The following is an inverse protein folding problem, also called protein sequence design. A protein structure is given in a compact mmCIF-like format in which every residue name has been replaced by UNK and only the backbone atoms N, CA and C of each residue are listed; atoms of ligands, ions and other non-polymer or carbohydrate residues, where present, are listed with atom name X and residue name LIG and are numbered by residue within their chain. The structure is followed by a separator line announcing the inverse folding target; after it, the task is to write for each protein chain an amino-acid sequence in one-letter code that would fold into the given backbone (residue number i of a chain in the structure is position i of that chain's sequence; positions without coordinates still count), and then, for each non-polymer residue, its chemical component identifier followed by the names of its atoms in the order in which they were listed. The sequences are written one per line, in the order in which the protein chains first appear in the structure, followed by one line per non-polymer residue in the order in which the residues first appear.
data_IF_683749227174
#
_entry.id   IF_683749227174
#
_cell.length_a   1.000
_cell.length_b   1.000
_cell.length_c   1.000
_cell.angle_alpha   90.00
_cell.angle_beta   90.00
_cell.angle_gamma   90.00
#
_symmetry.space_group_name_H-M   'P 1'
#
loop_
_entity.id
_entity.type
_entity.pdbx_description
1 polymer ?
#
# COMPACT_ATOMS: atom_id res chain seq x y z
N UNK A 1 -54.09 29.62 3.12
CA UNK A 1 -54.04 30.54 3.98
C UNK A 1 -53.43 29.66 5.09
N UNK A 2 -52.16 30.71 6.15
CA UNK A 2 -51.82 31.61 5.79
C UNK A 2 -50.17 31.48 5.29
N UNK A 3 -50.08 33.22 4.41
CA UNK A 3 -48.75 33.29 3.58
C UNK A 3 -47.87 34.57 4.23
N UNK A 4 -46.71 34.61 4.73
CA UNK A 4 -45.60 35.33 4.42
C UNK A 4 -44.58 34.55 4.38
N UNK A 5 -43.65 35.01 4.06
CA UNK A 5 -43.29 36.81 3.36
C UNK A 5 -41.70 37.17 3.55
N UNK A 6 -41.50 37.78 2.02
CA UNK A 6 -39.98 38.15 1.55
C UNK A 6 -39.58 39.18 2.76
N UNK A 7 -37.93 39.20 2.25
CA UNK A 7 -37.28 40.29 3.04
C UNK A 7 -35.63 40.10 2.11
N UNK A 8 -35.60 41.32 1.45
CA UNK A 8 -34.28 40.95 0.33
C UNK A 8 -33.41 42.03 1.58
N UNK A 9 -32.26 41.90 1.52
CA UNK A 9 -31.00 42.88 1.77
C UNK A 9 -29.91 43.20 0.72
N UNK A 10 -29.83 44.09 0.61
CA UNK A 10 -27.96 44.35 -0.67
C UNK A 10 -27.23 44.50 0.30
N UNK A 11 -26.11 44.13 0.35
CA UNK A 11 -25.16 44.42 0.88
C UNK A 11 -23.50 43.70 0.20
N UNK A 12 -23.38 44.69 -1.12
CA UNK A 12 -22.05 44.69 -1.52
C UNK A 12 -21.36 45.65 -0.95
N UNK A 13 -19.63 45.72 -0.81
CA UNK A 13 -18.96 46.36 -0.72
C UNK A 13 -17.90 46.35 -1.40
N UNK A 14 -17.65 46.49 -3.09
CA UNK A 14 -16.48 46.43 -3.68
C UNK A 14 -15.53 47.25 -3.44
N UNK A 15 -14.08 46.41 -3.14
CA UNK A 15 -13.06 47.02 -3.18
C UNK A 15 -12.00 46.44 -4.35
N UNK A 16 -11.48 47.88 -4.75
CA UNK A 16 -10.87 47.59 -6.18
C UNK A 16 -9.27 48.02 -5.58
N UNK A 17 -8.36 47.27 -5.81
CA UNK A 17 -7.36 47.13 -5.27
C UNK A 17 -5.90 46.91 -6.11
N UNK A 18 -5.38 47.78 -7.14
CA UNK A 18 -4.61 47.49 -8.16
C UNK A 18 -2.94 47.73 -8.12
N UNK A 19 -2.35 47.13 -7.83
CA UNK A 19 -0.63 47.64 -7.82
C UNK A 19 0.32 46.61 -8.44
N UNK A 20 0.98 46.93 -9.42
CA UNK A 20 1.82 45.89 -10.35
C UNK A 20 3.60 45.85 -9.51
N UNK A 21 4.18 44.86 -9.19
CA UNK A 21 5.35 44.27 -9.28
C UNK A 21 5.70 43.31 -9.05
N UNK A 22 6.77 42.75 -9.86
CA UNK A 22 8.12 43.74 -10.22
C UNK A 22 8.76 42.61 -10.03
N UNK A 23 9.19 41.65 -10.84
CA UNK A 23 10.83 40.49 -10.72
C UNK A 23 11.78 41.00 -10.47
N UNK A 24 12.42 40.22 -9.39
CA UNK A 24 13.64 39.90 -9.52
C UNK A 24 14.25 38.40 -9.42
N UNK A 25 15.30 37.81 -10.49
CA UNK A 25 15.97 36.82 -9.57
C UNK A 25 16.95 36.68 -9.01
N UNK A 26 17.16 35.78 -7.65
CA UNK A 26 17.92 35.62 -7.17
C UNK A 26 18.32 34.56 -7.40
N UNK A 27 19.83 34.29 -8.04
CA UNK A 27 20.23 33.05 -8.25
C UNK A 27 21.46 32.56 -7.09
N UNK A 28 21.67 32.00 -6.35
CA UNK A 28 22.50 31.82 -5.40
C UNK A 28 23.10 30.13 -5.37
N UNK A 29 24.01 30.65 -5.93
CA UNK A 29 24.68 29.34 -6.25
C UNK A 29 25.63 28.58 -5.19
N UNK A 30 25.94 26.60 -4.97
CA UNK A 30 27.18 26.65 -4.35
C UNK A 30 28.18 26.72 -4.16
N UNK A 31 27.74 26.83 -2.32
CA UNK A 31 29.05 27.06 -1.24
C UNK A 31 28.96 25.14 -0.84
N UNK A 32 30.24 24.48 -0.96
CA UNK A 32 30.61 23.10 -0.57
C UNK A 32 31.87 23.25 0.14
N UNK A 33 31.98 22.63 1.42
CA UNK A 33 33.51 22.77 2.23
C UNK A 33 33.73 20.90 2.35
N UNK A 34 34.53 20.82 1.30
CA UNK A 34 35.39 19.94 1.41
C UNK A 34 35.69 19.14 2.86
N UNK A 35 35.89 18.09 3.03
CA UNK A 35 36.34 17.24 4.26
C UNK A 35 36.98 15.68 3.76
N UNK A 36 37.85 15.97 4.20
CA UNK A 36 39.47 14.81 3.76
C UNK A 36 38.97 13.35 5.03
N UNK A 37 39.10 12.15 4.01
CA UNK A 37 39.25 10.75 4.42
C UNK A 37 40.67 10.38 4.88
N UNK A 38 40.99 10.19 6.25
CA UNK A 38 42.40 9.35 6.48
C UNK A 38 42.15 7.94 5.90
N UNK A 39 43.46 7.81 5.11
CA UNK A 39 43.48 6.14 4.48
C UNK A 39 44.44 5.51 5.57
N UNK A 40 44.36 4.68 6.49
CA UNK A 40 45.56 3.53 7.00
C UNK A 40 45.50 2.46 5.69
N UNK A 41 46.63 2.03 5.81
CA UNK A 41 47.16 0.74 4.97
C UNK A 41 48.08 0.04 5.37
N UNK A 42 48.24 -1.07 6.20
CA UNK A 42 49.47 -1.64 6.37
C UNK A 42 49.01 -3.44 6.83
N UNK A 43 49.48 -4.27 6.19
CA UNK A 43 50.88 -4.09 5.28
C UNK A 43 51.69 -4.94 5.98
N UNK A 44 52.35 -6.56 5.12
CA UNK A 44 52.77 -7.33 5.01
C UNK A 44 52.35 -8.56 4.61
N UNK A 45 52.91 -8.97 3.48
CA UNK A 45 54.05 -10.12 2.96
C UNK A 45 53.60 -11.53 3.78
N UNK A 46 53.03 -12.17 2.58
CA UNK A 46 53.60 -13.26 1.47
C UNK A 46 54.75 -13.79 2.11
N UNK A 47 54.56 -15.39 1.86
CA UNK A 47 55.62 -16.15 1.11
C UNK A 47 54.54 -17.77 0.66
N UNK A 48 55.11 -18.13 -0.03
CA UNK A 48 54.86 -19.09 -0.97
C UNK A 48 56.07 -20.37 -2.00
N UNK A 49 55.23 -21.47 -1.73
CA UNK A 49 55.70 -22.66 -2.10
C UNK A 49 54.40 -24.02 -2.24
N UNK A 50 54.21 -24.81 -3.34
CA UNK A 50 55.06 -25.56 -4.36
C UNK A 50 55.62 -26.49 -3.06
N UNK A 51 55.90 -28.01 -4.04
CA UNK A 51 55.21 -28.97 -4.80
C UNK A 51 55.17 -30.51 -4.21
N UNK A 52 54.47 -31.56 -4.87
CA UNK A 52 55.25 -32.69 -5.26
C UNK A 52 53.94 -33.39 -4.20
N UNK A 53 54.23 -35.36 -5.52
CA UNK A 53 53.10 -36.02 -5.47
C UNK A 53 53.79 -37.49 -4.96
N UNK A 54 53.11 -38.33 -4.62
CA UNK A 54 53.71 -40.18 -5.24
C UNK A 54 53.56 -40.88 -4.32
N UNK A 55 52.40 -41.46 -3.58
CA UNK A 55 52.68 -42.58 -3.43
C UNK A 55 53.43 -43.49 -2.81
N UNK A 56 53.64 -44.75 -1.82
CA UNK A 56 53.71 -46.00 -1.45
C UNK A 56 53.85 -46.38 -0.39
N UNK A 57 52.97 -48.10 0.57
CA UNK A 57 53.00 -48.69 0.89
C UNK A 57 54.61 -48.85 1.68
N UNK A 58 54.58 -49.76 2.93
CA UNK A 58 53.93 -50.69 3.87
C UNK A 58 54.24 -51.31 5.25
N UNK A 59 53.42 -51.59 5.52
CA UNK A 59 53.49 -52.43 7.46
C UNK A 59 54.59 -51.90 8.55
N UNK A 60 54.80 -52.68 9.46
CA UNK A 60 54.00 -53.59 9.80
C UNK A 60 53.87 -53.30 11.69
N UNK A 61 52.75 -53.80 12.67
CA UNK A 61 53.04 -54.40 14.24
C UNK A 61 53.35 -53.05 15.33
N UNK A 62 53.12 -53.16 16.10
CA UNK A 62 51.84 -53.47 17.10
C UNK A 62 52.02 -53.22 18.14
N UNK A 63 51.18 -53.28 19.68
CA UNK A 63 49.74 -53.67 20.13
C UNK A 63 48.91 -53.33 21.51
N UNK A 64 48.34 -53.70 21.84
CA UNK A 64 47.58 -53.82 23.29
C UNK A 64 46.72 -52.58 24.22
N UNK A 65 46.12 -52.04 24.15
CA UNK A 65 44.64 -53.19 24.59
C UNK A 65 43.63 -52.16 25.66
N UNK A 66 42.00 -52.93 25.00
CA UNK A 66 40.82 -52.82 25.66
C UNK A 66 40.59 -51.42 25.63
N UNK A 67 39.37 -51.37 24.81
CA UNK A 67 38.01 -50.86 24.95
C UNK A 67 36.78 -51.35 24.03
N UNK A 68 36.12 -51.53 24.21
CA UNK A 68 34.97 -51.63 23.20
C UNK A 68 33.97 -50.27 23.60
N UNK A 69 32.99 -49.46 22.46
CA UNK A 69 32.07 -50.66 21.71
C UNK A 69 31.66 -49.12 20.50
N UNK A 70 31.27 -49.60 19.47
CA UNK A 70 30.60 -48.88 18.41
C UNK A 70 31.88 -48.05 17.08
N UNK A 71 30.88 -48.71 16.21
CA UNK A 71 32.22 -48.49 14.67
C UNK A 71 31.04 -46.88 14.18
N UNK A 72 31.66 -45.94 13.40
CA UNK A 72 31.31 -45.21 12.44
C UNK A 72 30.03 -45.63 11.58
N UNK A 73 28.95 -45.20 11.51
CA UNK A 73 27.94 -44.95 10.33
C UNK A 73 27.49 -43.62 10.08
N UNK A 74 28.26 -43.18 8.39
CA UNK A 74 27.99 -42.09 7.95
C UNK A 74 27.67 -41.22 8.12
N UNK A 75 28.25 -39.82 8.16
CA UNK A 75 28.20 -38.21 8.47
C UNK A 75 27.22 -37.89 7.30
N UNK A 76 26.05 -37.86 7.49
CA UNK A 76 24.85 -37.42 6.94
C UNK A 76 24.82 -35.82 6.08
N UNK A 77 25.30 -35.62 4.53
CA UNK A 77 25.08 -34.21 4.50
C UNK A 77 24.08 -32.69 5.09
N UNK A 78 23.20 -33.10 6.18
CA UNK A 78 22.48 -32.53 6.77
C UNK A 78 21.95 -31.24 7.22
N UNK A 79 23.52 -31.99 7.63
CA UNK A 79 24.18 -30.61 8.47
C UNK A 79 23.90 -29.24 8.49
N UNK A 80 24.44 -29.06 6.99
CA UNK A 80 25.21 -27.67 6.37
C UNK A 80 23.99 -26.89 5.80
N UNK A 81 22.54 -27.91 5.36
CA UNK A 81 21.68 -26.87 5.04
C UNK A 81 20.64 -26.58 6.16
N UNK A 82 21.13 -27.05 7.56
CA UNK A 82 20.39 -26.59 8.68
C UNK A 82 20.95 -25.44 8.84
N UNK A 83 22.23 -25.71 8.94
CA UNK A 83 22.47 -24.16 9.44
C UNK A 83 22.82 -22.87 8.40
N UNK A 84 22.68 -23.25 7.14
CA UNK A 84 22.41 -22.24 5.75
C UNK A 84 20.60 -21.60 5.83
N UNK A 85 19.74 -22.73 6.23
CA UNK A 85 18.67 -22.19 7.06
C UNK A 85 17.96 -21.52 8.12
N UNK A 86 19.49 -21.78 8.76
CA UNK A 86 18.99 -21.08 9.93
C UNK A 86 19.62 -19.62 9.79
N UNK A 87 20.96 -19.16 8.85
CA UNK A 87 21.59 -18.09 8.80
C UNK A 87 20.36 -17.37 7.96
N UNK A 88 19.78 -18.37 6.98
CA UNK A 88 18.67 -17.55 6.08
C UNK A 88 17.73 -16.90 6.69
N UNK A 89 17.18 -17.47 8.00
CA UNK A 89 16.39 -17.26 8.22
C UNK A 89 16.64 -16.09 9.44
N UNK A 90 17.86 -15.58 10.24
CA UNK A 90 18.49 -14.71 11.40
C UNK A 90 18.68 -13.23 10.32
N UNK A 91 19.37 -14.17 8.76
CA UNK A 91 19.30 -12.44 7.68
C UNK A 91 17.85 -12.27 7.29
N UNK A 92 17.30 -12.94 7.19
CA UNK A 92 15.46 -12.52 6.91
C UNK A 92 15.10 -11.29 8.16
N UNK A 93 15.42 -12.38 9.45
CA UNK A 93 14.90 -11.59 10.46
C UNK A 93 15.27 -10.15 10.65
N UNK A 94 16.60 -9.62 10.47
CA UNK A 94 17.56 -8.84 10.43
C UNK A 94 16.88 -7.80 9.27
N UNK A 95 17.25 -8.35 8.14
CA UNK A 95 16.93 -7.91 6.57
C UNK A 95 15.25 -7.48 6.76
N UNK A 96 14.12 -7.80 7.23
CA UNK A 96 12.69 -7.84 7.68
C UNK A 96 12.73 -8.12 5.91
N UNK A 97 11.35 -7.37 5.59
CA UNK A 97 11.29 -7.02 4.54
C UNK A 97 11.51 -6.31 3.48
N UNK A 98 13.15 -5.97 3.42
CA UNK A 98 13.86 -5.21 2.55
C UNK A 98 14.28 -5.93 1.23
N UNK A 99 14.62 -6.97 1.08
CA UNK A 99 14.80 -7.68 -0.26
C UNK A 99 13.05 -7.94 -0.82
N UNK A 100 12.27 -7.71 -0.11
CA UNK A 100 10.82 -8.04 -0.52
C UNK A 100 10.21 -6.75 -1.44
N UNK A 101 10.24 -5.70 -0.84
CA UNK A 101 9.67 -4.38 -0.83
C UNK A 101 9.74 -4.20 -2.53
N UNK A 102 8.85 -3.98 -3.16
CA UNK A 102 8.74 -3.95 -4.51
C UNK A 102 9.57 -4.56 -5.90
N UNK A 103 9.13 -6.30 -5.59
CA UNK A 103 9.71 -6.85 -5.95
C UNK A 103 9.45 -7.31 -7.13
N UNK A 104 7.82 -6.20 -7.65
CA UNK A 104 7.02 -6.42 -9.13
C UNK A 104 7.80 -5.63 -10.03
N UNK A 105 8.66 -4.53 -9.31
CA UNK A 105 9.19 -3.86 -10.53
C UNK A 105 10.63 -4.09 -10.45
N UNK A 106 10.98 -4.94 -9.82
CA UNK A 106 12.45 -5.84 -10.59
C UNK A 106 12.01 -6.85 -11.61
N UNK A 107 10.91 -7.65 -11.77
CA UNK A 107 10.88 -8.57 -12.27
C UNK A 107 10.78 -7.86 -13.77
N UNK A 108 11.67 -8.10 -14.58
CA UNK A 108 11.98 -8.25 -15.77
C UNK A 108 11.01 -8.75 -16.99
N UNK A 109 10.25 -9.86 -16.85
CA UNK A 109 9.16 -10.08 -17.46
C UNK A 109 7.63 -9.33 -16.85
N UNK A 110 7.60 -8.30 -16.09
CA UNK A 110 6.21 -7.62 -15.38
C UNK A 110 6.47 -6.36 -16.88
N UNK A 111 5.05 -6.31 -17.14
CA UNK A 111 5.48 -4.59 -18.32
C UNK A 111 5.50 -3.53 -16.97
N UNK A 112 5.89 -2.82 -17.94
CA UNK A 112 6.03 -1.76 -17.31
C UNK A 112 4.84 -0.65 -16.96
N UNK A 113 4.77 0.51 -16.28
CA UNK A 113 3.86 1.45 -15.50
C UNK A 113 3.93 2.96 -16.66
N UNK A 114 2.58 3.14 -16.75
CA UNK A 114 2.37 4.39 -17.51
C UNK A 114 2.12 5.79 -16.56
N UNK A 115 2.76 6.75 -16.18
CA UNK A 115 2.95 8.05 -15.50
C UNK A 115 1.82 8.84 -15.85
N UNK A 116 0.78 9.15 -15.35
CA UNK A 116 -0.19 10.05 -16.03
C UNK A 116 -0.51 10.82 -14.98
N UNK A 117 0.37 11.14 -13.63
CA UNK A 117 0.16 12.11 -12.20
C UNK A 117 -0.33 13.63 -12.59
N UNK A 118 0.20 13.98 -14.42
CA UNK A 118 0.16 15.13 -14.90
C UNK A 118 -1.50 15.45 -15.32
N UNK A 119 -2.00 14.38 -16.01
CA UNK A 119 -3.29 14.32 -16.37
C UNK A 119 -4.23 13.80 -15.33
N UNK A 120 -3.82 13.38 -14.56
CA UNK A 120 -4.55 12.82 -13.05
C UNK A 120 -4.92 14.23 -12.56
N UNK A 121 -3.59 15.33 -12.65
CA UNK A 121 -4.24 16.67 -11.92
C UNK A 121 -4.98 17.70 -12.75
N UNK A 122 -5.03 17.69 -13.73
CA UNK A 122 -5.63 18.22 -15.21
C UNK A 122 -7.80 17.54 -14.36
N UNK A 123 -7.54 16.26 -14.35
CA UNK A 123 -8.96 15.89 -14.24
C UNK A 123 -9.13 16.59 -12.98
N UNK A 124 -8.55 16.27 -11.75
CA UNK A 124 -8.92 16.46 -10.92
C UNK A 124 -9.46 18.17 -10.61
N UNK A 125 -8.26 19.14 -11.53
CA UNK A 125 -8.74 20.36 -11.31
C UNK A 125 -10.34 20.75 -12.39
N UNK A 126 -10.10 20.20 -13.12
CA UNK A 126 -11.85 19.93 -13.89
C UNK A 126 -13.12 19.92 -13.10
N UNK A 127 -12.52 18.96 -12.26
CA UNK A 127 -13.80 18.55 -11.31
C UNK A 127 -13.66 19.26 -10.11
N UNK A 128 -12.81 19.97 -9.83
CA UNK A 128 -12.74 20.92 -9.07
C UNK A 128 -13.53 22.19 -8.96
N UNK A 129 -13.66 22.55 -10.30
CA UNK A 129 -14.09 23.75 -11.28
C UNK A 129 -16.00 23.13 -11.83
N UNK A 130 -16.43 21.84 -11.20
CA UNK A 130 -17.39 21.03 -11.84
C UNK A 130 -17.90 20.76 -12.90
N UNK A 131 -16.51 20.13 -13.75
CA UNK A 131 -16.49 19.65 -15.04
C UNK A 131 -16.76 18.24 -14.93
N UNK A 132 -17.58 17.48 -14.22
CA UNK A 132 -18.21 16.29 -14.01
C UNK A 132 -17.93 15.39 -15.11
N UNK A 133 -17.13 13.97 -15.62
CA UNK A 133 -17.54 13.68 -17.16
C UNK A 133 -17.62 12.13 -16.51
N UNK A 134 -17.78 11.73 -15.27
CA UNK A 134 -18.34 10.03 -15.29
C UNK A 134 -19.18 9.73 -16.02
N UNK A 135 -19.13 8.72 -16.93
CA UNK A 135 -20.64 8.13 -17.98
C UNK A 135 -21.72 7.37 -16.94
N UNK A 136 -22.77 8.06 -17.13
CA UNK A 136 -24.27 7.30 -16.57
C UNK A 136 -24.47 6.26 -16.81
N UNK A 137 -24.00 5.58 -17.97
CA UNK A 137 -24.26 4.39 -18.53
C UNK A 137 -23.66 3.08 -18.27
N UNK A 138 -22.54 3.41 -16.73
CA UNK A 138 -21.90 2.26 -16.36
C UNK A 138 -22.28 2.25 -14.71
N UNK A 139 -21.93 1.19 -14.15
CA UNK A 139 -22.15 1.08 -12.59
C UNK A 139 -20.83 0.90 -11.89
N UNK A 140 -20.97 1.75 -10.67
CA UNK A 140 -19.50 2.04 -10.36
C UNK A 140 -19.48 1.46 -9.03
N UNK A 141 -18.42 0.05 -8.50
CA UNK A 141 -18.46 -0.37 -7.40
C UNK A 141 -17.25 -0.15 -6.66
N UNK A 142 -17.56 0.55 -5.48
CA UNK A 142 -16.38 0.83 -4.80
C UNK A 142 -16.19 -0.52 -3.97
N UNK A 143 -15.39 -1.13 -3.78
CA UNK A 143 -14.76 -2.32 -3.22
C UNK A 143 -13.92 -2.05 -1.92
N UNK A 144 -14.42 -2.23 -0.19
CA UNK A 144 -13.79 -1.97 0.42
C UNK A 144 -12.64 -2.87 0.74
N UNK A 145 -11.55 -2.22 2.12
CA UNK A 145 -10.53 -2.96 2.20
C UNK A 145 -10.67 -3.12 3.57
N UNK A 146 -10.12 -3.84 4.37
CA UNK A 146 -9.98 -4.77 5.76
C UNK A 146 -10.91 -3.54 6.54
N UNK A 147 -11.50 -4.44 7.77
CA UNK A 147 -12.08 -3.03 8.80
C UNK A 147 -13.16 -2.06 8.27
N UNK A 148 -14.02 -2.59 6.87
CA UNK A 148 -14.98 -1.93 6.24
C UNK A 148 -15.87 -2.03 7.62
N UNK A 149 -16.16 -3.19 7.58
CA UNK A 149 -17.58 -3.85 8.56
C UNK A 149 -17.20 -3.19 9.96
N UNK A 150 -16.65 -2.37 10.74
CA UNK A 150 -16.62 -1.88 11.49
C UNK A 150 -16.60 -0.69 11.88
N UNK A 151 -16.71 0.11 10.49
CA UNK A 151 -16.60 1.57 10.23
C UNK A 151 -17.48 2.39 9.47
N UNK A 152 -19.01 2.97 9.92
CA UNK A 152 -20.26 3.24 9.91
C UNK A 152 -20.02 3.98 8.73
N UNK A 153 -19.24 4.36 7.91
CA UNK A 153 -19.19 5.76 7.20
C UNK A 153 -18.04 5.24 5.52
N UNK A 154 -17.57 3.97 5.93
CA UNK A 154 -16.63 3.55 4.70
C UNK A 154 -17.01 3.66 3.35
N UNK A 155 -16.66 5.05 2.78
CA UNK A 155 -16.89 4.99 1.28
C UNK A 155 -18.41 5.63 1.25
N UNK A 156 -19.17 5.90 2.50
CA UNK A 156 -20.59 6.35 2.40
C UNK A 156 -20.21 8.17 1.98
N UNK A 157 -19.42 8.82 2.20
CA UNK A 157 -19.57 9.94 1.39
C UNK A 157 -19.18 9.74 -0.02
N UNK A 158 -18.57 9.09 -0.79
CA UNK A 158 -18.13 9.10 -1.86
C UNK A 158 -19.39 8.61 -2.50
N UNK A 159 -19.82 7.72 -2.44
CA UNK A 159 -21.24 6.96 -2.69
C UNK A 159 -22.39 8.11 -2.68
N UNK A 160 -22.49 8.91 -1.79
CA UNK A 160 -23.53 9.71 -1.28
C UNK A 160 -23.28 11.07 -2.49
N UNK A 161 -21.89 11.43 -2.80
CA UNK A 161 -21.47 12.39 -3.97
C UNK A 161 -22.09 11.97 -5.42
N UNK A 162 -21.85 10.56 -5.42
CA UNK A 162 -21.82 9.96 -6.76
C UNK A 162 -23.29 9.85 -7.28
N UNK A 163 -24.36 9.60 -6.29
CA UNK A 163 -25.99 9.85 -5.89
C UNK A 163 -26.31 11.10 -6.59
N UNK A 164 -25.46 11.97 -5.67
CA UNK A 164 -26.18 13.58 -6.13
C UNK A 164 -25.72 13.35 -7.65
N UNK A 165 -24.36 13.34 -8.40
CA UNK A 165 -24.13 13.27 -9.75
C UNK A 165 -25.23 12.25 -10.62
N UNK A 166 -25.95 12.14 -10.13
CA UNK A 166 -27.22 10.83 -11.00
C UNK A 166 -26.41 9.34 -11.30
N UNK A 167 -25.22 9.13 -10.84
CA UNK A 167 -24.49 7.42 -11.23
C UNK A 167 -24.79 6.53 -10.09
N UNK A 168 -25.17 5.78 -10.85
CA UNK A 168 -25.16 4.43 -10.05
C UNK A 168 -24.34 4.09 -9.31
N UNK A 169 -24.09 3.89 -8.27
CA UNK A 169 -22.81 3.62 -6.97
C UNK A 169 -23.15 2.50 -6.28
N UNK A 170 -22.13 1.55 -6.25
CA UNK A 170 -22.71 1.21 -4.93
C UNK A 170 -21.42 0.45 -4.36
N UNK A 171 -21.41 -0.11 -3.28
CA UNK A 171 -20.56 -0.20 -2.42
C UNK A 171 -20.49 -1.85 -1.98
N UNK A 172 -19.62 -2.82 -2.49
CA UNK A 172 -19.52 -4.26 -2.41
C UNK A 172 -20.03 -4.52 -1.04
N UNK A 173 -20.19 -5.90 -0.72
CA UNK A 173 -21.45 -6.54 0.89
C UNK A 173 -20.01 -7.67 0.81
N UNK A 174 -18.76 -7.40 1.26
CA UNK A 174 -18.24 -8.68 1.02
C UNK A 174 -17.55 -8.44 2.96
N UNK A 175 -17.20 -9.94 3.21
CA UNK A 175 -16.55 -10.02 4.62
C UNK A 175 -15.03 -9.83 4.34
N UNK A 176 -14.92 -7.89 4.71
CA UNK A 176 -13.61 -7.39 4.89
C UNK A 176 -12.62 -8.46 5.88
N UNK A 177 -12.64 -8.87 6.76
CA UNK A 177 -11.55 -10.12 7.07
C UNK A 177 -11.50 -11.80 6.73
N UNK A 178 -12.49 -12.04 5.16
CA UNK A 178 -11.67 -13.45 5.10
C UNK A 178 -10.99 -13.21 3.54
N UNK A 179 -10.50 -14.70 3.43
CA UNK A 179 -9.33 -14.25 2.27
C UNK A 179 -9.75 -13.48 0.60
N UNK A 180 -8.72 -13.64 0.48
CA UNK A 180 -8.54 -12.53 -0.96
C UNK A 180 -9.15 -13.57 -1.88
N UNK A 181 -9.40 -15.06 -2.05
CA UNK A 181 -9.73 -15.76 -2.83
C UNK A 181 -11.57 -15.96 -2.56
N UNK A 182 -12.11 -15.37 -1.23
CA UNK A 182 -13.33 -16.13 -0.92
C UNK A 182 -13.92 -14.39 -1.32
N UNK A 183 -13.23 -13.19 -1.14
CA UNK A 183 -13.60 -12.42 -1.54
C UNK A 183 -13.43 -11.79 -3.07
N UNK A 184 -12.76 -12.26 -3.68
CA UNK A 184 -12.87 -12.88 -4.80
C UNK A 184 -13.88 -12.72 -5.56
N UNK A 185 -14.68 -13.91 -4.93
CA UNK A 185 -16.12 -14.57 -5.71
C UNK A 185 -16.92 -13.73 -5.17
N UNK A 186 -16.91 -13.40 -3.85
CA UNK A 186 -18.30 -12.58 -3.54
C UNK A 186 -18.01 -10.97 -4.42
N UNK A 187 -17.07 -10.77 -4.80
CA UNK A 187 -16.86 -9.69 -6.03
C UNK A 187 -17.60 -9.98 -7.48
N UNK A 188 -16.92 -11.21 -7.33
CA UNK A 188 -17.66 -11.91 -9.27
C UNK A 188 -18.79 -12.11 -9.03
N UNK A 189 -19.48 -12.94 -7.98
CA UNK A 189 -21.35 -12.88 -8.11
C UNK A 189 -22.03 -11.48 -8.41
N UNK A 190 -21.56 -10.45 -6.92
CA UNK A 190 -21.72 -8.82 -7.15
C UNK A 190 -21.72 -8.28 -8.31
N UNK A 191 -20.23 -8.91 -9.32
CA UNK A 191 -20.28 -7.60 -10.81
C UNK A 191 -21.71 -8.62 -11.58
N UNK A 192 -22.09 -10.28 -11.44
CA UNK A 192 -23.14 -10.79 -12.25
C UNK A 192 -23.96 -10.02 -11.53
N UNK A 193 -24.75 -10.54 -10.62
CA UNK A 193 -25.84 -9.64 -10.36
C UNK A 193 -26.16 -8.46 -10.64
N UNK A 194 -25.44 -7.23 -10.39
CA UNK A 194 -25.46 -5.87 -11.15
C UNK A 194 -25.28 -5.61 -12.72
N UNK A 195 -24.53 -6.41 -13.67
CA UNK A 195 -24.40 -7.14 -14.77
C UNK A 195 -25.94 -7.53 -15.96
N UNK A 196 -26.57 -8.22 -14.48
CA UNK A 196 -27.89 -9.21 -15.14
C UNK A 196 -29.07 -8.22 -14.85
N UNK A 197 -28.67 -7.27 -13.62
CA UNK A 197 -30.11 -6.33 -13.24
C UNK A 197 -30.23 -4.96 -14.15
N UNK A 198 -28.80 -4.59 -14.73
CA UNK A 198 -28.87 -3.41 -15.16
C UNK A 198 -28.10 -3.46 -16.61
N UNK A 199 -27.82 -4.05 -17.47
CA UNK A 199 -27.01 -4.59 -18.79
C UNK A 199 -25.90 -3.74 -19.23
N UNK A 200 -25.48 -3.18 -17.43
CA UNK A 200 -24.57 -1.91 -17.75
C UNK A 200 -22.98 -2.62 -17.12
N UNK A 201 -21.67 -2.29 -18.13
CA UNK A 201 -20.70 -2.48 -17.39
C UNK A 201 -20.34 -1.82 -16.08
N UNK A 202 -19.57 -2.60 -15.32
CA UNK A 202 -18.70 -2.02 -14.25
C UNK A 202 -17.73 -1.51 -13.55
N UNK A 203 -17.51 -0.53 -13.43
CA UNK A 203 -15.80 0.20 -13.36
C UNK A 203 -15.56 0.28 -11.47
N UNK A 204 -14.91 -0.66 -11.23
CA UNK A 204 -14.32 -0.98 -10.03
C UNK A 204 -13.03 -0.32 -9.22
N UNK A 205 -13.73 0.53 -8.44
CA UNK A 205 -12.56 1.29 -7.51
C UNK A 205 -12.50 0.69 -5.95
N UNK A 206 -11.67 -0.19 -6.19
CA UNK A 206 -10.81 -0.86 -4.72
C UNK A 206 -9.72 -0.38 -3.87
N UNK A 207 -10.02 -0.25 -2.81
CA UNK A 207 -9.20 0.42 -1.51
C UNK A 207 -8.62 -0.43 -0.58
N UNK A 208 -6.75 -0.10 -0.30
CA UNK A 208 -6.47 -1.05 0.28
C UNK A 208 -6.31 -3.08 -0.16
N UNK A 209 -6.48 -3.31 0.91
CA UNK A 209 -7.00 -4.71 0.38
C UNK A 209 -8.12 -4.93 -0.60
N UNK A 210 -9.07 -4.41 -0.71
CA UNK A 210 -10.64 -4.60 -1.60
C UNK A 210 -9.37 -3.99 -2.82
N UNK A 211 -8.92 -3.26 -3.46
CA UNK A 211 -7.89 -3.30 -4.63
C UNK A 211 -7.32 -4.89 -4.82
N UNK A 212 -7.03 -5.44 -3.93
CA UNK A 212 -6.34 -6.63 -4.18
C UNK A 212 -7.56 -7.85 -4.42
N UNK A 213 -8.49 -7.60 -3.55
CA UNK A 213 -9.57 -8.73 -3.58
C UNK A 213 -10.74 -8.82 -5.16
N UNK A 214 -10.39 -7.21 -5.24
CA UNK A 214 -10.99 -7.17 -6.77
C UNK A 214 -9.92 -7.37 -7.93
N UNK A 215 -8.64 -7.40 -7.65
CA UNK A 215 -7.69 -7.63 -9.05
C UNK A 215 -8.01 -8.96 -8.82
N UNK A 216 -8.10 -9.86 -7.39
CA UNK A 216 -8.22 -11.14 -7.56
C UNK A 216 -9.57 -12.01 -8.63
N UNK A 217 -10.53 -11.05 -8.28
CA UNK A 217 -12.04 -11.49 -8.77
C UNK A 217 -11.29 -11.16 -10.13
N UNK A 218 -10.60 -10.17 -10.91
CA UNK A 218 -10.90 -10.17 -12.31
C UNK A 218 -9.51 -11.17 -12.97
N UNK A 219 -8.54 -11.15 -11.91
CA UNK A 219 -7.65 -12.78 -12.25
C UNK A 219 -8.12 -14.06 -12.98
N UNK A 220 -8.83 -14.22 -11.84
CA UNK A 220 -9.67 -15.64 -11.41
C UNK A 220 -10.74 -15.97 -12.15
N UNK A 221 -11.41 -14.92 -12.51
CA UNK A 221 -12.77 -15.47 -13.28
C UNK A 221 -12.95 -14.37 -14.37
N UNK A 222 -11.73 -13.89 -15.25
CA UNK A 222 -11.55 -13.02 -16.60
C UNK A 222 -12.89 -13.61 -17.45
N UNK A 223 -13.10 -14.81 -17.98
CA UNK A 223 -13.85 -15.55 -18.65
C UNK A 223 -15.49 -15.12 -18.95
N UNK A 224 -15.45 -14.64 -17.24
CA UNK A 224 -17.31 -14.53 -17.07
C UNK A 224 -17.16 -13.05 -17.10
N UNK A 225 -16.11 -11.98 -16.31
CA UNK A 225 -16.46 -10.83 -16.01
C UNK A 225 -15.81 -9.79 -16.97
N UNK A 226 -14.91 -10.40 -18.51
CA UNK A 226 -14.36 -9.75 -19.41
C UNK A 226 -15.43 -8.94 -20.22
N UNK A 227 -16.78 -8.83 -20.02
CA UNK A 227 -17.53 -8.11 -20.68
C UNK A 227 -18.45 -7.58 -20.30
N UNK A 228 -18.47 -7.54 -18.96
CA UNK A 228 -19.44 -7.25 -17.42
C UNK A 228 -18.55 -6.00 -17.23
N UNK A 229 -17.08 -6.16 -16.87
CA UNK A 229 -16.40 -4.83 -16.54
C UNK A 229 -15.44 -3.84 -17.29
N UNK A 230 -15.53 -2.84 -17.32
CA UNK A 230 -14.68 -1.88 -18.08
C UNK A 230 -13.45 -1.81 -17.34
N UNK A 231 -13.41 -1.49 -16.23
CA UNK A 231 -11.41 -1.26 -16.14
C UNK A 231 -11.67 -1.88 -13.84
N UNK A 232 -10.84 -1.14 -13.70
CA UNK A 232 -10.16 -1.26 -12.17
C UNK A 232 -9.32 -0.37 -11.69
N UNK A 233 -9.52 0.65 -10.57
CA UNK A 233 -8.55 1.51 -9.93
C UNK A 233 -8.26 0.53 -8.83
N UNK A 234 -7.01 0.44 -8.25
CA UNK A 234 -6.74 -0.03 -7.48
C UNK A 234 -5.99 1.27 -6.55
N UNK A 235 -6.40 2.06 -5.13
CA UNK A 235 -6.13 2.76 -4.36
C UNK A 235 -5.71 2.60 -3.75
N UNK A 236 -4.20 2.65 -3.04
CA UNK A 236 -3.33 2.24 -1.54
C UNK A 236 -3.33 1.02 -1.46
N UNK A 237 -3.40 -0.08 -2.49
CA UNK A 237 -4.04 -1.11 -2.69
C UNK A 237 -2.33 -2.26 -2.18
N UNK A 238 -2.23 -2.89 -1.36
CA UNK A 238 -0.76 -3.56 -0.97
C UNK A 238 -0.56 -4.85 -2.22
N UNK A 239 -0.83 -4.36 -3.44
CA UNK A 239 -0.89 -5.59 -4.85
C UNK A 239 0.62 -6.31 -4.58
N UNK A 240 1.97 -5.83 -4.58
CA UNK A 240 3.23 -6.74 -3.97
C UNK A 240 3.24 -7.40 -2.76
N UNK A 241 2.28 -6.88 -1.85
CA UNK A 241 2.22 -7.31 -0.57
C UNK A 241 2.41 -5.72 0.13
N UNK A 242 2.39 -6.10 1.66
CA UNK A 242 2.82 -5.45 2.74
C UNK A 242 3.94 -5.79 3.62
N UNK A 243 4.82 -5.05 3.92
CA UNK A 243 5.79 -5.19 4.84
C UNK A 243 5.29 -5.37 6.07
N UNK A 244 4.41 -4.60 6.57
CA UNK A 244 3.72 -4.33 8.12
C UNK A 244 3.18 -5.70 7.83
N UNK A 245 2.25 -6.54 7.28
CA UNK A 245 1.89 -7.78 7.33
C UNK A 245 2.87 -9.11 7.21
N UNK A 246 4.29 -8.91 6.47
CA UNK A 246 5.29 -9.77 6.12
C UNK A 246 6.14 -9.67 7.61
N UNK A 247 6.51 -8.67 8.35
CA UNK A 247 6.97 -8.45 9.35
C UNK A 247 6.36 -8.61 10.82
N UNK A 248 5.20 -8.36 11.09
CA UNK A 248 4.00 -8.69 12.14
C UNK A 248 3.87 -9.86 12.19
N UNK A 249 4.11 -10.93 10.94
CA UNK A 249 3.50 -12.34 11.00
C UNK A 249 5.35 -13.18 11.48
N UNK A 250 6.32 -12.44 11.70
CA UNK A 250 7.32 -13.23 11.76
C UNK A 250 7.99 -13.32 13.03
N UNK A 251 7.75 -14.51 13.80
CA UNK A 251 7.96 -14.55 15.23
C UNK A 251 10.02 -14.34 15.41
N UNK A 252 10.05 -13.89 16.71
CA UNK A 252 11.37 -13.83 17.64
C UNK A 252 12.28 -12.75 17.14
N UNK A 253 11.99 -11.49 16.88
CA UNK A 253 12.51 -10.00 16.84
C UNK A 253 12.66 -9.79 17.74
N UNK A 254 13.85 -9.77 18.83
CA UNK A 254 14.34 -9.00 19.45
C UNK A 254 14.98 -8.08 19.57
N UNK A 255 15.10 -7.00 20.74
CA UNK A 255 15.67 -5.75 20.64
C UNK A 255 14.15 -4.57 20.38
N UNK A 256 14.56 -3.56 19.30
CA UNK A 256 13.75 -1.81 18.88
C UNK A 256 12.63 -2.45 18.94
N UNK A 257 11.63 -4.07 18.43
CA UNK A 257 10.97 -4.07 17.84
C UNK A 257 9.77 -3.69 19.20
N UNK A 258 10.17 -3.50 20.62
CA UNK A 258 8.97 -3.66 21.84
C UNK A 258 7.97 -2.31 21.71
N UNK A 259 8.54 -0.97 21.03
CA UNK A 259 7.86 0.53 20.98
C UNK A 259 7.32 0.12 19.09
N UNK A 260 7.69 -0.75 18.64
CA UNK A 260 7.12 -0.70 16.71
C UNK A 260 6.05 -1.64 16.86
N UNK A 261 6.26 -2.71 17.64
CA UNK A 261 5.11 -3.98 17.65
C UNK A 261 3.82 -3.30 18.98
N UNK A 262 4.27 -2.82 19.93
CA UNK A 262 3.24 -2.15 20.30
C UNK A 262 2.49 -0.94 19.55
N UNK A 263 3.37 -0.11 18.71
CA UNK A 263 2.84 0.70 17.83
C UNK A 263 1.25 0.02 16.75
N UNK A 264 2.05 -0.64 16.12
CA UNK A 264 1.05 -2.13 15.48
C UNK A 264 0.26 -2.68 15.99
N UNK A 265 0.30 -3.49 17.43
CA UNK A 265 -0.60 -3.77 17.91
C UNK A 265 -1.63 -3.53 18.30
N UNK A 266 -0.96 -1.65 18.76
CA UNK A 266 -2.28 -0.46 19.34
C UNK A 266 -2.92 -0.28 17.60
N UNK A 267 -2.18 -0.72 16.69
CA UNK A 267 -2.78 0.16 15.27
C UNK A 267 -3.83 -1.25 15.19
N UNK A 268 -3.55 -2.83 15.52
CA UNK A 268 -4.70 -3.86 14.72
C UNK A 268 -5.28 -3.85 15.81
N UNK A 269 -5.30 -3.59 17.23
CA UNK A 269 -6.61 -3.81 18.46
C UNK A 269 -7.43 -2.00 18.55
N UNK A 270 -6.78 -1.04 18.15
CA UNK A 270 -7.76 -0.02 18.36
C UNK A 270 -8.29 0.65 16.77
N UNK A 271 -7.51 0.41 16.09
CA UNK A 271 -7.98 1.10 14.45
C UNK A 271 -8.27 -0.21 14.11
N UNK A 272 -7.63 -1.65 13.66
CA UNK A 272 -7.61 -2.47 12.82
C UNK A 272 -8.22 -3.59 13.57
N UNK A 273 -9.62 -3.76 14.08
CA UNK A 273 -9.73 -4.67 15.01
C UNK A 273 -10.10 -5.96 14.18
N UNK A 274 -9.16 -6.72 14.05
CA UNK A 274 -9.13 -8.10 13.31
C UNK A 274 -8.75 -9.26 13.40
N UNK A 275 -8.90 -10.33 12.59
CA UNK A 275 -8.40 -11.44 12.51
C UNK A 275 -6.75 -11.60 11.77
N UNK A 276 -5.86 -11.47 12.59
CA UNK A 276 -5.09 -12.20 11.27
C UNK A 276 -4.44 -12.89 10.52
N UNK A 277 -5.47 -14.14 9.98
CA UNK A 277 -5.37 -14.19 8.77
C UNK A 277 -5.72 -13.63 7.99
N UNK A 278 -6.74 -12.13 7.86
CA UNK A 278 -7.03 -11.55 6.71
C UNK A 278 -5.38 -10.32 6.40
N UNK A 279 -4.38 -10.68 7.12
CA UNK A 279 -3.26 -10.01 6.74
C UNK A 279 -2.05 -11.23 6.15
N UNK A 280 -2.57 -12.62 6.28
CA UNK A 280 -1.88 -13.54 5.81
C UNK A 280 -1.87 -13.57 4.16
N UNK A 281 -2.57 -12.81 3.16
CA UNK A 281 -2.69 -12.56 1.86
C UNK A 281 -1.97 -12.02 1.63
N UNK A 282 -1.72 -10.61 2.10
CA UNK A 282 -0.95 -9.64 1.77
C UNK A 282 0.27 -9.80 2.02
N UNK A 283 1.25 -10.71 2.82
CA UNK A 283 2.54 -11.06 2.77
C UNK A 283 3.26 -11.22 1.70
N UNK A 284 4.61 -10.86 1.62
CA UNK A 284 5.03 -11.17 -0.08
C UNK A 284 4.87 -12.51 -0.17
N UNK A 285 5.32 -13.40 0.17
CA UNK A 285 5.34 -14.73 -0.01
C UNK A 285 3.77 -14.62 -0.66
N UNK A 286 2.73 -15.08 0.03
CA UNK A 286 1.61 -15.18 -0.30
C UNK A 286 0.94 -14.18 -2.17
N UNK A 287 1.17 -13.34 -1.91
CA UNK A 287 1.04 -12.00 -3.52
C UNK A 287 2.12 -12.80 -4.09
N UNK A 288 3.38 -13.15 -4.17
CA UNK A 288 3.88 -13.60 -4.92
C UNK A 288 3.73 -15.18 -5.25
N UNK A 289 3.39 -15.79 -4.65
CA UNK A 289 2.43 -17.53 -4.65
C UNK A 289 1.07 -17.10 -5.93
N UNK A 290 0.15 -16.02 -5.47
CA UNK A 290 -1.16 -15.75 -6.13
C UNK A 290 -0.81 -15.57 -7.43
N UNK A 291 0.05 -13.99 -7.27
CA UNK A 291 0.57 -13.21 -8.50
C UNK A 291 1.20 -14.57 -10.10
N UNK A 292 1.65 -15.33 -9.57
CA UNK A 292 2.24 -16.77 -10.02
C UNK A 292 1.26 -17.15 -10.81
N UNK A 293 0.87 -17.28 -10.10
CA UNK A 293 -0.53 -17.96 -10.96
C UNK A 293 -1.73 -17.50 -11.76
N UNK A 294 -1.96 -16.09 -11.28
CA UNK A 294 -3.50 -15.63 -11.29
C UNK A 294 -2.67 -13.99 -11.88
N UNK A 295 -2.88 -13.81 -12.94
CA UNK A 295 -2.17 -12.31 -13.81
C UNK A 295 -3.55 -11.53 -14.10
N UNK A 296 -3.29 -10.51 -13.77
CA UNK A 296 -4.22 -9.50 -13.96
C UNK A 296 -4.44 -9.09 -15.57
N UNK A 297 -5.27 -9.79 -16.56
CA UNK A 297 -5.81 -9.27 -17.56
C UNK A 297 -4.99 -8.26 -18.73
N UNK A 298 -4.05 -8.33 -19.88
CA UNK A 298 -4.06 -7.54 -20.89
C UNK A 298 -4.55 -6.02 -21.53
N UNK A 299 -6.14 -6.28 -21.29
CA UNK A 299 -6.55 -5.52 -22.14
C UNK A 299 -7.74 -5.07 -20.80
N UNK A 300 -7.61 -5.38 -19.82
CA UNK A 300 -8.32 -4.77 -18.83
C UNK A 300 -7.17 -3.51 -18.68
N UNK A 301 -8.63 -2.07 -18.85
CA UNK A 301 -7.80 -0.87 -18.04
C UNK A 301 -7.92 -1.14 -16.74
N UNK A 302 -6.26 -0.47 -16.15
CA UNK A 302 -6.06 -0.71 -15.01
C UNK A 302 -5.38 0.91 -14.32
N UNK A 303 -5.90 1.41 -13.39
CA UNK A 303 -5.43 2.68 -12.39
C UNK A 303 -4.61 2.15 -11.28
N UNK A 304 -3.24 2.57 -10.87
CA UNK A 304 -3.13 1.74 -9.45
C UNK A 304 -2.43 3.50 -8.87
N UNK A 305 -3.19 3.82 -7.90
CA UNK A 305 -2.60 4.95 -7.23
C UNK A 305 -1.79 5.19 -5.75
N UNK A 306 -0.93 5.26 -6.05
CA UNK A 306 0.16 5.27 -4.46
C UNK A 306 -0.04 6.71 -3.50
N UNK A 307 0.28 6.43 -2.66
CA UNK A 307 0.33 7.64 -1.95
C UNK A 307 1.42 7.76 -0.62
N UNK A 308 2.25 9.23 -0.26
CA UNK A 308 2.93 9.21 0.90
C UNK A 308 2.12 10.08 1.79
N UNK A 309 2.63 9.61 3.20
CA UNK A 309 2.08 10.52 4.09
C UNK A 309 2.79 11.23 4.69
N UNK A 310 2.35 12.11 5.29
CA UNK A 310 2.99 13.72 6.15
C UNK A 310 3.77 12.71 7.48
N UNK A 311 4.70 13.04 7.19
CA UNK A 311 6.11 12.06 8.53
C UNK A 311 6.55 13.58 8.80
N UNK A 312 5.78 14.61 9.46
CA UNK A 312 6.09 15.86 9.86
C UNK A 312 6.69 16.08 11.32
N UNK A 313 7.41 16.72 12.25
CA UNK A 313 7.16 16.43 13.23
C UNK A 313 5.94 17.71 13.89
N UNK A 314 5.28 17.71 13.28
CA UNK A 314 3.90 18.26 13.82
C UNK A 314 2.97 17.88 13.68
N UNK A 315 2.99 16.86 12.92
CA UNK A 315 1.76 15.59 12.91
C UNK A 315 2.25 14.38 14.05
N UNK A 316 3.94 13.87 14.27
CA UNK A 316 4.33 13.12 15.18
C UNK A 316 3.65 13.47 16.44
N UNK A 317 4.12 15.05 16.72
CA UNK A 317 3.98 15.47 18.17
C UNK A 317 2.44 15.05 18.57
N UNK A 318 1.44 14.78 18.03
CA UNK A 318 0.07 14.89 18.01
C UNK A 318 0.14 13.16 19.06
N UNK A 319 0.93 12.21 18.42
CA UNK A 319 0.89 10.96 19.16
C UNK A 319 1.30 11.40 20.76
N UNK A 320 2.24 12.18 21.24
CA UNK A 320 2.88 12.60 22.27
C UNK A 320 1.84 13.59 23.04
N UNK A 321 0.93 13.99 22.56
CA UNK A 321 -0.59 14.78 23.32
C UNK A 321 -0.87 13.54 23.94
N UNK A 322 -1.40 12.20 23.02
CA UNK A 322 -2.07 10.92 23.48
C UNK A 322 -1.14 10.33 24.71
N UNK A 323 -0.15 9.83 24.75
CA UNK A 323 1.03 9.78 25.42
C UNK A 323 0.55 10.23 27.07
N UNK A 324 0.62 11.59 26.49
CA UNK A 324 0.75 12.12 27.79
C UNK A 324 -0.55 11.80 28.76
N UNK A 325 -1.83 11.31 27.68
CA UNK A 325 -2.68 11.22 28.70
C UNK A 325 -3.19 9.89 28.73
N UNK A 326 -2.11 8.67 28.57
CA UNK A 326 -2.00 7.82 29.00
C UNK A 326 -1.25 7.32 30.21
N UNK A 327 -0.87 8.59 30.79
CA UNK A 327 -0.08 8.17 31.94
C UNK A 327 -0.86 8.28 33.38
N UNK A 328 -0.96 7.16 33.80
CA UNK A 328 -1.87 6.51 35.00
C UNK A 328 -1.49 7.35 36.30
N UNK A 329 -2.52 7.62 36.59
CA UNK A 329 -2.58 8.55 38.16
C UNK A 329 -2.29 7.59 39.60
N UNK A 330 -1.24 7.25 40.17
CA UNK A 330 -1.11 7.07 41.44
C UNK A 330 -1.98 7.34 42.62
N UNK A 331 -2.84 6.81 42.67
CA UNK A 331 -4.23 7.34 43.76
C UNK A 331 -5.29 5.91 43.65
N UNK A 332 -5.59 5.50 44.92
CA UNK A 332 -6.26 4.28 45.27
C UNK A 332 -7.79 4.30 44.60
N UNK A 333 -8.55 4.98 44.26
CA UNK A 333 -9.50 5.30 43.54
C UNK A 333 -9.81 4.57 42.10
N UNK A 334 -11.15 4.24 41.99
CA UNK A 334 -11.18 3.53 41.08
C UNK A 334 -11.09 3.80 39.61
N UNK A 335 -10.47 3.12 38.89
CA UNK A 335 -10.06 3.42 37.27
C UNK A 335 -10.83 4.46 36.29
N UNK A 336 -11.65 5.40 36.25
CA UNK A 336 -12.40 5.88 35.30
C UNK A 336 -11.62 5.96 34.20
N UNK A 337 -11.96 5.02 33.07
CA UNK A 337 -11.84 4.49 32.01
C UNK A 337 -11.86 6.07 30.76
N UNK A 338 -11.17 6.67 30.38
CA UNK A 338 -11.48 7.60 29.75
C UNK A 338 -10.98 7.36 28.42
N UNK A 339 -12.04 7.55 27.52
CA UNK A 339 -11.66 6.73 26.12
C UNK A 339 -10.58 7.61 25.28
N UNK A 340 -9.32 7.18 25.24
CA UNK A 340 -8.02 7.80 24.54
C UNK A 340 -8.24 7.75 23.10
N UNK A 341 -8.58 8.51 22.42
CA UNK A 341 -8.91 9.06 20.89
C UNK A 341 -7.60 9.05 20.18
N UNK A 342 -6.97 8.37 19.36
CA UNK A 342 -5.79 8.39 19.12
C UNK A 342 -6.06 9.00 17.59
N UNK A 343 -5.23 10.17 16.92
CA UNK A 343 -4.89 10.68 15.50
C UNK A 343 -4.74 10.03 15.30
N UNK A 344 -5.86 9.31 14.14
CA UNK A 344 -5.63 8.31 12.92
C UNK A 344 -4.11 8.21 12.05
N UNK A 345 -4.05 9.73 11.36
CA UNK A 345 -3.20 10.19 10.33
C UNK A 345 -1.81 10.22 10.85
N UNK A 346 -1.52 10.76 12.34
CA UNK A 346 -0.71 11.02 13.19
C UNK A 346 -0.02 9.45 13.34
N UNK A 347 -0.59 8.20 13.96
CA UNK A 347 -0.28 6.10 13.43
C UNK A 347 0.09 6.68 12.46
N UNK A 348 -1.03 6.82 11.19
CA UNK A 348 -0.11 6.54 10.07
C UNK A 348 1.08 7.27 9.80
N UNK A 349 1.88 8.36 10.00
CA UNK A 349 2.80 8.95 10.11
C UNK A 349 4.06 8.18 10.57
N UNK A 350 3.92 7.73 12.17
CA UNK A 350 4.54 7.30 13.14
C UNK A 350 5.03 5.84 12.11
N UNK A 351 4.03 4.93 11.62
CA UNK A 351 4.26 4.14 10.88
C UNK A 351 4.76 4.42 9.34
N UNK A 352 4.44 5.19 8.47
CA UNK A 352 5.46 5.56 8.00
C UNK A 352 6.44 5.88 7.95
N UNK A 353 7.02 6.87 8.63
CA UNK A 353 8.39 6.94 9.24
C UNK A 353 9.32 5.90 9.82
N UNK A 354 8.18 5.21 10.17
CA UNK A 354 9.09 4.11 10.68
C UNK A 354 9.65 2.73 9.28
N UNK A 355 8.53 2.73 8.09
CA UNK A 355 9.14 2.12 6.83
C UNK A 355 10.51 2.99 5.92
N UNK A 356 10.13 4.10 6.39
CA UNK A 356 11.38 5.15 5.67
C UNK A 356 12.59 5.07 6.52
N UNK A 357 13.03 5.03 7.44
CA UNK A 357 13.96 4.59 8.40
C UNK A 357 14.36 3.35 8.61
N UNK A 358 13.52 2.38 8.46
CA UNK A 358 14.07 0.69 8.35
C UNK A 358 14.24 0.23 6.88
N UNK A 359 13.57 0.93 5.76
CA UNK A 359 13.80 0.05 4.74
C UNK A 359 14.23 1.26 3.33
N UNK A 360 14.42 2.91 4.07
CA UNK A 360 14.61 3.72 3.06
C UNK A 360 12.93 4.04 2.43
N UNK A 361 12.19 3.38 2.48
CA UNK A 361 10.76 3.38 1.74
C UNK A 361 9.91 4.18 1.74
N UNK A 362 9.04 4.59 1.34
CA UNK A 362 7.92 5.79 1.19
C UNK A 362 6.62 4.87 1.60
N UNK A 363 5.88 5.58 2.11
CA UNK A 363 4.61 4.97 2.41
C UNK A 363 3.46 5.72 2.58
N UNK A 364 2.21 5.19 2.50
CA UNK A 364 0.90 6.08 3.14
C UNK A 364 0.55 5.64 4.42
N UNK A 365 1.70 5.13 5.29
CA UNK A 365 1.46 4.56 6.74
C UNK A 365 1.16 3.00 6.79
N UNK A 366 0.68 2.63 5.58
CA UNK A 366 0.31 1.37 5.41
C UNK A 366 0.94 0.47 4.64
N UNK A 367 1.31 0.49 3.22
CA UNK A 367 1.77 0.62 1.90
C UNK A 367 3.08 0.80 1.31
N UNK A 368 3.63 0.52 1.04
CA UNK A 368 4.82 1.24 0.17
C UNK A 368 4.34 1.85 -1.09
N UNK A 369 5.15 2.79 -1.57
CA UNK A 369 4.81 3.64 -2.73
C UNK A 369 5.46 2.13 -4.09
N UNK A 370 5.94 1.29 -3.73
CA UNK A 370 6.37 0.55 -4.84
C UNK A 370 5.82 -0.72 -5.03
N UNK A 371 4.51 -0.92 -3.77
CA UNK A 371 4.19 -2.11 -3.78
C UNK A 371 2.90 -1.37 -3.99
N UNK A 372 2.40 -0.35 -4.07
CA UNK A 372 0.93 -0.03 -4.74
C UNK A 372 0.90 0.40 -5.96
N UNK A 373 2.18 -0.32 -6.47
CA UNK A 373 2.32 0.12 -8.02
C UNK A 373 1.90 -0.87 -8.70
N UNK A 374 1.14 -1.38 -9.76
CA UNK A 374 0.42 -2.50 -10.42
C UNK A 374 1.58 -2.38 -11.93
N UNK A 375 2.02 -3.57 -12.15
CA UNK A 375 2.70 -3.57 -13.47
C UNK A 375 1.42 -3.91 -14.76
N UNK A 376 1.66 -2.80 -15.98
CA UNK A 376 0.75 -2.99 -17.17
C UNK A 376 -0.43 -2.07 -16.58
N UNK A 377 -0.08 -1.23 -15.50
CA UNK A 377 -1.42 -0.23 -15.39
C UNK A 377 -0.89 1.46 -15.55
N UNK A 378 -2.19 2.25 -15.60
CA UNK A 378 -1.45 3.65 -15.25
C UNK A 378 -1.13 3.85 -13.97
N UNK A 379 -0.09 4.56 -13.58
CA UNK A 379 0.57 4.96 -11.99
C UNK A 379 0.21 6.04 -11.63
N UNK A 380 -0.06 6.52 -10.45
CA UNK A 380 -0.57 8.31 -10.62
C UNK A 380 -0.07 8.06 -9.09
N UNK A 381 1.00 9.00 -8.99
CA UNK A 381 1.71 9.64 -7.53
C UNK A 381 1.62 11.23 -7.46
N UNK A 382 0.81 11.40 -6.96
CA UNK A 382 0.24 12.68 -6.26
C UNK A 382 1.30 13.32 -5.36
N UNK A 383 1.54 15.13 -5.65
CA UNK A 383 2.53 15.79 -4.71
C UNK A 383 2.02 15.85 -3.29
N UNK A 384 0.61 16.12 -3.39
CA UNK A 384 -0.05 16.04 -2.06
C UNK A 384 0.18 14.90 -0.99
N UNK A 385 0.37 14.96 0.62
CA UNK A 385 0.48 13.89 1.15
C UNK A 385 -0.90 13.42 2.02
N UNK A 386 -0.87 12.45 1.86
CA UNK A 386 -2.34 11.77 1.86
C UNK A 386 -1.63 10.05 2.42
N UNK A 387 -2.76 9.83 3.75
CA UNK A 387 -2.54 8.81 4.34
C UNK A 387 -3.24 7.75 4.42
N UNK A 388 -3.00 6.38 4.71
CA UNK A 388 -4.02 5.07 4.23
C UNK A 388 -5.27 5.46 4.82
N UNK A 389 -5.95 5.89 5.83
CA UNK A 389 -7.26 6.52 6.40
C UNK A 389 -7.78 7.31 5.62
N UNK A 390 -6.80 8.77 4.76
CA UNK A 390 -7.63 9.62 4.14
C UNK A 390 -8.82 8.99 3.19
N UNK A 391 -8.25 8.44 2.08
CA UNK A 391 -9.30 8.10 1.22
C UNK A 391 -10.58 7.29 1.62
N UNK A 392 -10.73 7.08 2.95
CA UNK A 392 -12.38 6.38 3.29
C UNK A 392 -12.64 7.29 4.50
N UNK A 393 -11.90 7.73 5.38
CA UNK A 393 -12.39 8.72 6.37
C UNK A 393 -11.51 10.47 6.58
N UNK A 394 -11.73 10.94 5.22
CA UNK A 394 -11.47 12.39 5.25
C UNK A 394 -12.91 13.26 5.15
N UNK A 395 -13.19 14.27 6.16
CA UNK A 395 -14.50 15.02 6.11
C UNK A 395 -14.53 15.65 4.84
N UNK A 396 -16.25 15.98 4.56
CA UNK A 396 -16.69 17.05 3.60
C UNK A 396 -16.22 18.66 4.32
N UNK A 397 -15.26 18.67 5.22
CA UNK A 397 -14.97 20.25 6.03
C UNK A 397 -13.44 20.21 6.12
N UNK A 398 -12.72 19.05 5.30
CA UNK A 398 -11.43 19.23 5.22
C UNK A 398 -10.74 20.67 4.08
N UNK A 399 -9.64 21.10 3.80
CA UNK A 399 -9.64 22.44 3.91
C UNK A 399 -10.54 22.54 2.29
N UNK A 400 -11.24 23.43 2.16
CA UNK A 400 -11.62 24.05 0.76
C UNK A 400 -10.54 24.23 -0.67
N UNK A 401 -9.70 24.59 -0.13
CA UNK A 401 -8.74 24.97 -1.22
C UNK A 401 -8.20 23.03 -1.57
N UNK A 402 -7.92 22.62 -1.21
CA UNK A 402 -7.59 21.48 -1.61
C UNK A 402 -8.92 20.33 -2.12
N UNK A 403 -8.57 19.33 -2.79
CA UNK A 403 -9.69 18.38 -2.82
C UNK A 403 -9.84 17.38 -2.43
N UNK A 404 -11.38 17.10 -1.96
CA UNK A 404 -11.75 16.01 -1.16
C UNK A 404 -11.64 14.07 -1.92
N UNK A 405 -11.72 13.54 -1.04
CA UNK A 405 -11.74 12.25 -1.42
C UNK A 405 -12.86 11.58 -2.87
N UNK A 406 -13.78 12.54 -2.79
CA UNK A 406 -15.03 12.16 -3.81
C UNK A 406 -14.13 12.49 -4.98
N UNK A 407 -13.68 13.67 -4.66
CA UNK A 407 -13.40 14.37 -6.04
C UNK A 407 -12.33 13.69 -6.36
N UNK A 408 -11.29 13.10 -5.45
CA UNK A 408 -10.23 12.34 -6.30
C UNK A 408 -10.24 10.86 -6.81
N UNK A 409 -11.77 10.24 -6.02
CA UNK A 409 -12.44 9.17 -6.42
C UNK A 409 -12.52 9.22 -8.10
N UNK A 410 -13.52 10.72 -7.99
CA UNK A 410 -14.08 10.60 -9.22
C UNK A 410 -12.86 11.13 -10.52
N UNK A 411 -11.68 11.29 -10.00
CA UNK A 411 -11.00 11.81 -11.20
C UNK A 411 -9.93 10.84 -12.03
N UNK A 412 -9.92 9.80 -10.55
CA UNK A 412 -8.98 8.10 -10.36
C UNK A 412 -10.07 7.31 -12.08
N UNK A 413 -11.28 7.31 -11.20
CA UNK A 413 -12.10 6.29 -12.38
C UNK A 413 -12.89 7.34 -13.52
N UNK A 414 -12.10 8.57 -13.96
CA UNK A 414 -12.45 9.38 -14.88
C UNK A 414 -11.15 9.18 -15.74
N UNK A 415 -10.24 9.00 -15.49
CA UNK A 415 -8.82 8.62 -15.99
C UNK A 415 -8.95 7.09 -16.40
N UNK A 416 -9.62 6.72 -15.59
CA UNK A 416 -9.78 4.53 -16.10
C UNK A 416 -10.57 4.59 -17.15
N UNK A 417 -11.34 5.86 -17.47
CA UNK A 417 -12.25 5.60 -18.47
C UNK A 417 -11.87 6.22 -19.60
N UNK A 418 -10.97 7.45 -19.72
CA UNK A 418 -10.11 7.89 -20.69
C UNK A 418 -9.16 6.42 -21.07
N UNK A 419 -8.36 6.11 -20.36
CA UNK A 419 -7.40 4.13 -20.66
C UNK A 419 -8.11 3.59 -21.07
N UNK A 420 -9.56 3.08 -20.88
CA UNK A 420 -10.40 2.42 -21.20
C UNK A 420 -10.66 2.83 -22.68
N UNK A 421 -10.99 4.07 -22.89
CA UNK A 421 -11.20 4.42 -24.05
C UNK A 421 -10.32 4.79 -24.95
N UNK A 422 -8.80 4.97 -24.97
CA UNK A 422 -7.61 4.92 -24.89
C UNK A 422 -6.98 2.92 -25.80
N UNK A 423 -7.03 2.33 -25.21
CA UNK A 423 -7.25 0.92 -25.15
C UNK A 423 -8.07 0.23 -26.19
N UNK A 424 -9.27 1.06 -26.34
CA UNK A 424 -9.95 0.42 -27.42
C UNK A 424 -10.18 0.31 -28.65
N UNK A 425 -9.45 1.90 -29.06
CA UNK A 425 -9.23 2.38 -30.27
C UNK A 425 -7.98 1.75 -30.77
N UNK A 426 -7.14 1.83 -30.25
CA UNK A 426 -5.67 0.64 -30.28
C UNK A 426 -5.95 -0.88 -30.33
N UNK A 427 -7.26 -1.36 -30.48
CA UNK A 427 -7.27 -2.39 -30.34
C UNK A 427 -8.48 -2.49 -31.66
N UNK A 428 -9.34 -1.70 -32.60
CA UNK A 428 -10.32 -1.57 -33.25
C UNK A 428 -9.09 -1.26 -34.67
N UNK A 429 -7.87 -0.59 -34.13
CA UNK A 429 -6.41 -0.31 -35.39
C UNK A 429 -5.69 -1.12 -35.95
N UNK A 430 -6.01 -1.94 -35.28
CA UNK A 430 -5.11 -2.95 -35.61
C UNK A 430 -5.84 -4.96 -35.94
N UNK A 431 -6.78 -4.48 -36.19
CA UNK A 431 -7.99 -5.64 -36.75
C UNK A 431 -7.89 -5.32 -38.01
N UNK A 432 -7.80 -4.17 -38.45
CA UNK A 432 -7.62 -2.82 -39.71
C UNK A 432 -6.76 -3.42 -40.57
#
# INVERSE_FOLDING_TARGET
MVTFGSAESRGSPTFSGVSSSGSHLAVCNSSQPSVDAPLLHEGLSRESSQSGSATRNSEDLSDSSCAQVFQSTQASPNGISIFQGLIEKVRRTVRGSADDIGWLQRASYMPPVEDQTDRFVEILDDIRHGLHKLPNSMVYLLVPGLFSNHGPLYFVNIKTSFSKMGLTCHIAKIHSEASVEKNAREIKDYIEEVYWGSSKRVLLLGHSKGGVDAAAALSMYWSDLKDKVAGLVLAQSPYGGSPIASDILREGQLGDYVNIRKIMEILICKVIKGDMQALGDLTYEKRKEFLSKYHLPKELPVVSFQTEASISPAVLATLSRVAHAEMPTFSTAQPATFPVVMPLGAVMAACAQLLQIRYGQKSDGLVTCRDAEVPGSVVIRPKRKLDHAWMVYSSLNDDPMEADASQVCEALLTLLVEVGQRKRHEISNKDE
#
